data_IF_178322069289
#
_entry.id   IF_178322069289
#
_cell.length_a   1.000
_cell.length_b   1.000
_cell.length_c   1.000
_cell.angle_alpha   90.00
_cell.angle_beta   90.00
_cell.angle_gamma   90.00
#
_symmetry.space_group_name_H-M   'P 1'
#
loop_
_entity.id
_entity.type
_entity.pdbx_description
1 polymer ?
#
# COMPACT_ATOMS: atom_id res chain seq x y z
N UNK A 1 2.45 -3.80 -8.08
CA UNK A 1 1.63 -4.36 -9.63
C UNK A 1 2.43 -4.31 -10.68
N UNK A 2 3.23 -3.50 -11.53
CA UNK A 2 3.96 -4.02 -12.50
C UNK A 2 5.29 -4.41 -12.39
N UNK A 3 5.70 -5.69 -13.42
CA UNK A 3 6.53 -5.82 -13.71
C UNK A 3 7.60 -5.64 -13.75
N UNK A 4 7.73 -4.02 -14.67
CA UNK A 4 8.55 -3.73 -15.32
C UNK A 4 8.61 -1.76 -14.98
N UNK A 5 9.75 -0.93 -15.11
CA UNK A 5 9.57 0.11 -14.81
C UNK A 5 8.78 0.59 -16.34
N UNK A 6 8.35 1.73 -16.55
CA UNK A 6 7.59 2.27 -18.28
C UNK A 6 6.47 1.72 -18.00
N UNK A 7 6.23 1.84 -19.62
CA UNK A 7 4.81 1.48 -20.13
C UNK A 7 4.70 0.35 -20.10
N UNK A 8 3.38 0.13 -19.69
CA UNK A 8 2.74 -2.07 -20.37
C UNK A 8 2.84 -2.37 -21.72
N UNK A 9 4.38 -3.54 -21.27
CA UNK A 9 4.60 -3.59 -22.45
C UNK A 9 3.48 -4.49 -23.36
N UNK A 10 2.16 -5.16 -22.23
CA UNK A 10 1.25 -5.82 -23.32
C UNK A 10 0.19 -5.86 -22.37
N UNK A 11 -0.92 -6.04 -22.73
CA UNK A 11 -1.92 -6.27 -21.72
C UNK A 11 -2.38 -7.96 -20.88
N UNK A 12 -1.63 -8.31 -21.05
CA UNK A 12 -1.00 -9.91 -20.79
C UNK A 12 -0.85 -10.10 -19.30
N UNK A 13 -0.32 -9.37 -18.68
CA UNK A 13 0.05 -8.96 -17.13
C UNK A 13 -1.49 -8.49 -16.19
N UNK A 14 -1.05 -9.39 -15.75
CA UNK A 14 -2.74 -9.18 -14.65
C UNK A 14 -2.01 -9.03 -13.41
N UNK A 15 -0.82 -8.74 -13.07
CA UNK A 15 -0.31 -8.52 -11.40
C UNK A 15 0.03 -9.91 -10.69
N UNK A 16 0.96 -10.01 -9.77
CA UNK A 16 1.67 -10.90 -8.81
C UNK A 16 0.84 -12.28 -8.47
N UNK A 17 -0.36 -11.93 -8.72
CA UNK A 17 -0.91 -13.05 -7.66
C UNK A 17 -2.44 -13.80 -8.62
N UNK A 18 -1.40 -13.98 -9.60
CA UNK A 18 -2.27 -14.57 -10.58
C UNK A 18 -3.94 -14.45 -11.05
N UNK A 19 -4.79 -15.54 -11.56
CA UNK A 19 -6.41 -15.28 -11.64
C UNK A 19 -7.27 -15.13 -10.72
N UNK A 20 -7.15 -15.30 -9.16
CA UNK A 20 -7.54 -14.84 -7.90
C UNK A 20 -7.29 -14.30 -6.87
N UNK A 21 -6.99 -12.54 -7.21
CA UNK A 21 -6.02 -12.25 -6.32
C UNK A 21 -6.85 -12.30 -5.02
N UNK A 22 -6.33 -12.28 -3.70
CA UNK A 22 -7.04 -12.10 -2.51
C UNK A 22 -7.78 -10.77 -1.70
N UNK A 23 -7.41 -9.79 -2.40
CA UNK A 23 -8.96 -8.33 -2.33
C UNK A 23 -10.39 -8.70 -2.02
N UNK A 24 -10.89 -9.39 -2.96
CA UNK A 24 -12.46 -9.51 -2.85
C UNK A 24 -13.02 -8.15 -3.35
N UNK A 25 -12.11 -7.44 -3.82
CA UNK A 25 -12.90 -5.73 -4.09
C UNK A 25 -11.88 -5.19 -4.93
N UNK A 26 -12.38 -3.92 -5.19
CA UNK A 26 -11.93 -2.79 -5.78
C UNK A 26 -10.11 -2.52 -5.36
N UNK A 27 -9.00 -2.55 -6.44
CA UNK A 27 -7.73 -2.39 -5.89
C UNK A 27 -7.40 -1.07 -6.86
N UNK A 28 -6.90 -0.07 -6.15
CA UNK A 28 -6.40 1.32 -7.09
C UNK A 28 -5.10 1.12 -6.91
N UNK A 29 -4.51 0.87 -7.96
CA UNK A 29 -2.92 1.09 -8.38
C UNK A 29 -2.39 2.29 -8.92
N UNK A 30 -1.41 3.17 -7.86
CA UNK A 30 -1.35 4.24 -8.30
C UNK A 30 0.29 3.74 -9.27
N UNK A 31 0.43 5.00 -10.57
CA UNK A 31 1.21 4.36 -11.67
C UNK A 31 1.35 6.05 -12.31
N UNK A 32 2.26 5.76 -13.20
CA UNK A 32 2.27 7.23 -14.20
C UNK A 32 1.50 6.45 -15.16
N UNK A 33 1.23 5.11 -15.73
CA UNK A 33 1.30 4.36 -16.96
C UNK A 33 -0.26 4.16 -16.69
N UNK A 34 -1.47 5.00 -17.79
CA UNK A 34 -2.69 4.62 -17.58
C UNK A 34 -3.14 3.05 -18.00
N UNK A 35 -3.98 3.07 -17.96
CA UNK A 35 -4.42 1.38 -18.29
C UNK A 35 -5.91 1.04 -18.09
N UNK A 36 -6.74 0.11 -18.63
CA UNK A 36 -7.87 -0.57 -18.27
C UNK A 36 -8.08 -0.90 -17.08
N UNK A 37 -9.21 -0.84 -16.38
CA UNK A 37 -9.45 -1.83 -15.23
C UNK A 37 -9.54 -3.39 -15.89
N UNK A 38 -8.94 -3.84 -14.57
CA UNK A 38 -8.81 -5.82 -14.85
C UNK A 38 -9.86 -6.35 -13.85
N UNK A 39 -10.62 -6.81 -14.50
CA UNK A 39 -11.47 -7.82 -13.61
C UNK A 39 -11.05 -8.97 -13.46
N UNK A 40 -10.62 -9.83 -12.33
CA UNK A 40 -10.25 -10.92 -11.92
C UNK A 40 -11.41 -11.65 -11.32
N UNK A 41 -11.07 -13.31 -11.37
CA UNK A 41 -11.74 -13.91 -10.35
C UNK A 41 -11.66 -13.73 -9.34
N UNK A 42 -13.03 -13.92 -8.34
CA UNK A 42 -12.89 -14.01 -6.69
C UNK A 42 -13.40 -12.21 -6.32
N UNK A 43 -13.83 -11.59 -7.41
CA UNK A 43 -14.65 -10.43 -7.15
C UNK A 43 -13.11 -9.17 -7.14
N UNK A 44 -12.06 -9.32 -7.47
CA UNK A 44 -11.05 -8.26 -7.29
C UNK A 44 -11.17 -7.82 -8.74
N UNK A 45 -11.15 -6.30 -8.73
CA UNK A 45 -10.91 -5.38 -9.85
C UNK A 45 -9.56 -4.51 -9.56
N UNK A 46 -8.62 -4.84 -10.51
CA UNK A 46 -7.68 -3.48 -10.43
C UNK A 46 -8.11 -2.66 -11.23
N UNK A 47 -7.83 -1.25 -10.50
CA UNK A 47 -7.87 -0.05 -11.45
C UNK A 47 -6.83 1.02 -11.47
N UNK A 48 -6.68 1.66 -12.83
CA UNK A 48 -5.28 2.10 -12.65
C UNK A 48 -5.24 3.88 -12.55
N UNK A 49 -4.65 4.28 -11.68
CA UNK A 49 -4.98 5.75 -11.30
C UNK A 49 -3.22 6.40 -11.73
N UNK A 50 -3.75 7.52 -12.37
CA UNK A 50 -2.29 8.31 -12.87
C UNK A 50 -2.32 9.73 -12.15
N UNK A 51 -3.30 9.79 -11.24
CA UNK A 51 -3.95 11.28 -10.83
C UNK A 51 -2.98 11.48 -9.68
N UNK A 52 -2.83 10.76 -8.65
CA UNK A 52 -1.95 10.52 -7.63
C UNK A 52 -2.48 10.36 -6.97
N UNK A 53 -1.82 10.60 -5.22
CA UNK A 53 -2.49 9.43 -4.11
C UNK A 53 -3.88 10.46 -3.75
N UNK A 54 -4.58 11.54 -3.89
CA UNK A 54 -5.40 12.05 -3.48
C UNK A 54 -6.59 11.72 -4.30
N UNK A 55 -6.76 11.40 -5.63
CA UNK A 55 -7.42 10.82 -6.52
C UNK A 55 -7.78 9.30 -5.96
N UNK A 56 -6.55 8.49 -6.01
CA UNK A 56 -6.73 7.01 -5.84
C UNK A 56 -7.47 7.08 -3.75
N UNK A 57 -7.05 7.51 -3.13
CA UNK A 57 -7.75 7.90 -1.98
C UNK A 57 -9.30 8.02 -1.89
N UNK A 58 -9.56 9.16 -2.42
CA UNK A 58 -10.84 9.56 -2.77
C UNK A 58 -11.44 8.08 -3.32
N UNK A 59 -11.51 7.64 -4.55
CA UNK A 59 -11.93 6.57 -5.24
C UNK A 59 -12.12 5.45 -4.26
N UNK A 60 -10.92 5.17 -3.22
CA UNK A 60 -11.04 4.17 -2.44
C UNK A 60 -11.80 4.16 -0.77
N UNK A 61 -12.32 5.44 -0.86
CA UNK A 61 -13.33 6.30 0.36
C UNK A 61 -14.77 5.75 -0.17
N UNK A 62 -15.15 6.45 -1.49
CA UNK A 62 -16.23 6.59 -2.25
C UNK A 62 -16.52 4.61 -2.13
N UNK A 63 -15.58 3.60 -2.58
CA UNK A 63 -15.86 2.46 -2.80
C UNK A 63 -15.80 1.59 -1.36
N UNK A 64 -15.25 2.60 -0.14
CA UNK A 64 -15.40 1.19 1.08
C UNK A 64 -16.86 1.95 1.76
N UNK A 65 -16.65 2.60 1.46
CA UNK A 65 -18.17 3.55 2.18
C UNK A 65 -17.87 3.45 3.48
N UNK A 66 -18.12 3.14 4.54
CA UNK A 66 -17.93 3.08 6.09
C UNK A 66 -17.31 1.92 6.38
N UNK A 67 -16.51 1.30 5.58
CA UNK A 67 -15.36 0.02 5.84
C UNK A 67 -13.58 0.72 5.67
N UNK A 68 -12.64 0.39 6.36
CA UNK A 68 -11.62 0.48 6.21
C UNK A 68 -10.95 0.23 4.52
N UNK A 69 -9.63 1.20 4.69
CA UNK A 69 -8.97 1.12 3.40
C UNK A 69 -7.61 0.76 3.93
N UNK A 70 -7.43 -0.24 3.34
CA UNK A 70 -5.88 -0.72 3.37
C UNK A 70 -4.55 -0.47 1.85
N UNK A 71 -3.49 0.05 2.54
CA UNK A 71 -2.61 0.49 1.73
C UNK A 71 -1.72 -0.84 1.92
N UNK A 72 -1.51 -1.38 0.74
CA UNK A 72 -0.61 -2.60 0.56
C UNK A 72 0.87 -2.26 -0.17
N UNK A 73 1.44 -1.32 0.07
CA UNK A 73 2.90 -1.12 -0.65
C UNK A 73 3.12 -0.28 -1.69
N UNK A 74 3.60 -0.44 -2.59
CA UNK A 74 5.23 -0.27 -2.05
C UNK A 74 5.84 0.83 -1.31
N UNK A 75 6.95 0.37 -0.69
CA UNK A 75 7.15 1.89 0.10
C UNK A 75 7.16 3.34 -0.33
N UNK A 76 7.34 3.52 -1.66
CA UNK A 76 7.45 5.00 -1.90
C UNK A 76 5.42 5.26 -2.26
N UNK A 77 4.94 4.45 -1.97
CA UNK A 77 3.33 4.89 -1.87
C UNK A 77 3.09 5.69 -0.26
N UNK A 78 3.56 4.16 0.41
CA UNK A 78 3.61 4.63 1.60
C UNK A 78 4.19 5.64 2.64
N UNK A 79 5.50 5.90 1.69
CA UNK A 79 6.01 7.34 2.35
C UNK A 79 5.34 8.30 2.17
N UNK A 80 4.75 8.51 0.44
CA UNK A 80 3.78 9.72 0.08
C UNK A 80 2.32 9.79 1.38
N UNK A 81 1.79 8.84 1.43
CA UNK A 81 0.68 8.78 2.49
C UNK A 81 1.10 9.25 4.27
N UNK A 82 1.81 8.34 4.36
CA UNK A 82 2.94 9.09 5.32
C UNK A 82 2.98 10.79 5.87
N UNK A 83 3.62 11.00 5.05
CA UNK A 83 3.91 12.85 4.81
C UNK A 83 2.96 13.28 4.88
N UNK A 84 2.00 12.82 3.54
CA UNK A 84 0.43 13.72 3.62
C UNK A 84 -0.39 13.66 5.14
N UNK A 85 0.15 12.76 5.81
CA UNK A 85 -0.75 12.27 7.48
C UNK A 85 -1.82 11.37 6.75
N UNK A 86 -2.05 11.07 5.64
CA UNK A 86 -3.36 10.49 5.42
C UNK A 86 -3.25 8.76 5.87
N UNK A 87 -2.65 8.14 6.35
CA UNK A 87 -2.31 6.86 7.26
C UNK A 87 -3.41 7.06 8.81
N UNK A 88 -4.20 6.46 9.06
CA UNK A 88 -4.56 6.46 10.51
C UNK A 88 -3.78 5.19 11.42
N UNK A 89 -3.44 4.24 10.95
CA UNK A 89 -2.81 2.79 11.58
C UNK A 89 -2.20 2.34 10.52
N UNK A 90 -1.24 2.08 11.20
CA UNK A 90 0.64 1.30 10.64
C UNK A 90 0.78 -0.16 11.05
N UNK A 91 0.62 -1.41 10.74
CA UNK A 91 1.30 -2.39 11.11
C UNK A 91 2.22 -3.03 10.53
N UNK A 92 3.47 -2.79 10.97
CA UNK A 92 4.94 -3.36 10.94
C UNK A 92 5.20 -5.25 11.62
N UNK A 93 5.48 -5.58 10.58
CA UNK A 93 6.09 -6.72 11.13
C UNK A 93 7.09 -6.75 10.50
N UNK A 94 8.26 -6.85 11.13
CA UNK A 94 9.99 -6.53 11.35
C UNK A 94 10.40 -7.89 11.32
N UNK A 95 10.69 -8.86 10.38
CA UNK A 95 11.69 -9.73 10.51
C UNK A 95 13.38 -9.88 10.82
N UNK A 96 13.39 -11.09 11.71
CA UNK A 96 15.35 -10.54 12.37
C UNK A 96 15.97 -11.28 11.24
N UNK A 97 16.23 -10.42 9.85
CA UNK A 97 16.77 -10.40 8.96
C UNK A 97 17.59 -9.23 8.76
N UNK A 98 18.72 -8.91 8.21
CA UNK A 98 19.86 -8.33 7.87
C UNK A 98 19.86 -7.96 6.04
N UNK A 99 19.03 -7.28 5.58
CA UNK A 99 18.85 -7.71 3.90
C UNK A 99 20.58 -7.04 3.54
N UNK A 100 21.21 -6.16 4.19
CA UNK A 100 22.22 -4.73 4.06
C UNK A 100 21.86 -4.03 2.83
N UNK A 101 20.83 -4.21 2.13
CA UNK A 101 20.20 -3.52 1.05
C UNK A 101 19.16 -3.54 0.98
N UNK A 102 18.42 -2.67 0.14
CA UNK A 102 17.32 -2.17 -0.12
C UNK A 102 16.10 -0.31 -0.18
N UNK A 103 15.35 -0.68 0.10
CA UNK A 103 14.56 0.81 0.19
C UNK A 103 14.02 0.61 1.54
N UNK A 104 14.39 1.62 2.02
CA UNK A 104 14.51 2.19 3.63
C UNK A 104 12.91 2.67 3.89
N UNK A 105 11.96 2.25 4.61
CA UNK A 105 10.27 2.61 4.61
C UNK A 105 10.40 4.31 4.99
N UNK A 106 11.09 4.56 6.19
CA UNK A 106 11.04 5.64 6.98
C UNK A 106 12.53 6.59 6.86
N UNK A 107 12.75 6.28 5.66
CA UNK A 107 13.88 7.29 4.86
C UNK A 107 13.81 9.11 4.82
N UNK A 108 13.61 9.54 5.34
CA UNK A 108 13.49 11.04 5.22
C UNK A 108 11.85 11.35 6.14
N UNK A 109 11.36 10.71 7.21
CA UNK A 109 10.25 10.75 7.63
C UNK A 109 10.92 10.14 9.27
N UNK A 110 10.42 11.86 9.97
CA UNK A 110 10.14 11.22 11.29
C UNK A 110 8.32 11.05 11.70
N UNK A 111 8.33 9.61 12.16
CA UNK A 111 7.06 9.66 12.52
C UNK A 111 6.65 10.16 13.72
N UNK A 112 7.18 10.62 14.66
CA UNK A 112 7.17 11.50 16.12
C UNK A 112 6.58 12.80 15.65
N UNK A 113 7.58 13.28 14.81
CA UNK A 113 6.96 14.88 14.31
C UNK A 113 5.99 14.68 13.20
N UNK A 114 5.42 14.01 12.79
CA UNK A 114 4.08 13.91 11.90
C UNK A 114 3.24 13.32 12.73
N UNK A 115 3.30 13.16 14.20
CA UNK A 115 2.09 12.96 15.02
C UNK A 115 1.92 11.58 15.40
N UNK A 116 2.75 10.35 15.27
CA UNK A 116 2.07 8.67 15.34
C UNK A 116 3.33 8.78 16.09
N UNK A 117 2.66 7.90 17.36
CA UNK A 117 3.10 6.84 18.07
C UNK A 117 3.20 5.27 17.80
N UNK A 118 3.83 4.44 18.41
CA UNK A 118 3.83 3.20 18.91
C UNK A 118 3.07 2.93 20.46
N UNK A 119 1.90 1.81 20.08
CA UNK A 119 0.78 2.01 21.03
C UNK A 119 0.87 0.50 21.41
N UNK A 120 1.25 -0.88 20.37
CA UNK A 120 1.60 -1.93 21.28
C UNK A 120 2.80 -2.46 20.07
N UNK A 121 3.27 -3.85 20.94
CA UNK A 121 4.34 -4.53 20.26
C UNK A 121 4.19 -5.76 21.03
N UNK A 122 4.39 -6.73 19.84
CA UNK A 122 4.22 -8.32 20.08
C UNK A 122 5.86 -8.70 19.60
N UNK A 123 6.35 -9.74 19.81
CA UNK A 123 7.29 -10.73 19.82
C UNK A 123 6.74 -12.29 19.28
N UNK A 124 7.20 -12.43 18.15
CA UNK A 124 6.90 -13.92 17.68
C UNK A 124 8.52 -14.63 17.19
N UNK A 125 8.48 -15.74 17.47
CA UNK A 125 9.86 -16.38 17.15
C UNK A 125 10.29 -15.92 15.33
N UNK A 126 9.72 -15.34 14.47
CA UNK A 126 9.21 -14.81 13.07
C UNK A 126 9.46 -13.85 13.09
N UNK A 127 9.16 -12.71 14.05
CA UNK A 127 8.69 -11.30 13.71
C UNK A 127 8.78 -10.62 14.89
N UNK A 128 9.01 -9.32 15.20
CA UNK A 128 8.51 -8.32 15.74
C UNK A 128 7.26 -7.61 15.07
N UNK A 129 6.07 -7.52 15.79
CA UNK A 129 5.14 -6.62 15.73
C UNK A 129 4.64 -4.95 16.17
N UNK A 130 4.68 -3.92 15.19
CA UNK A 130 4.13 -2.88 15.99
C UNK A 130 2.95 -2.04 15.45
N UNK A 131 2.66 -1.69 16.51
CA UNK A 131 1.50 -1.03 16.15
C UNK A 131 1.26 0.26 16.41
N UNK A 132 1.42 1.33 15.40
CA UNK A 132 1.33 2.57 15.30
C UNK A 132 -0.04 3.15 14.98
N UNK A 133 -0.07 4.20 15.74
CA UNK A 133 -1.12 4.87 15.28
C UNK A 133 -0.95 6.81 15.11
N UNK A 134 -1.77 7.54 14.50
CA UNK A 134 -1.75 8.84 14.21
C UNK A 134 -2.36 9.09 15.71
N UNK A 135 -1.63 10.41 16.22
CA UNK A 135 -2.13 10.94 17.60
C UNK A 135 -2.75 12.21 16.81
N UNK A 136 -3.68 12.53 17.52
CA UNK A 136 -4.57 13.75 16.94
C UNK A 136 -3.71 15.15 17.74
#
# INVERSE_FOLDING_TARGET
FGPVRGNWPDESWKGWWGETPPYHGPVYVLTNHARKSIPMKGGTTFHFVTEGIDIALQRARESAGSKDIQICGGVNTIRQYLKAQLIDELHIAISPIILGSGERLYEAIDLIQLGYKAIEHKCTDKAMHLLIVKTN
#
